data_IF_903503506928
#
_entry.id   IF_903503506928
#
_cell.length_a   1.000
_cell.length_b   1.000
_cell.length_c   1.000
_cell.angle_alpha   90.00
_cell.angle_beta   90.00
_cell.angle_gamma   90.00
#
_symmetry.space_group_name_H-M   'P 1'
#
loop_
_entity.id
_entity.type
_entity.pdbx_description
1 polymer ?
#
# COMPACT_ATOMS: atom_id res chain seq x y z
N UNK A 1 -3.24 5.52 -2.87
CA UNK A 1 -3.69 6.06 -4.13
C UNK A 1 -2.56 7.02 -4.79
N UNK A 2 -2.59 8.17 -4.03
CA UNK A 2 -1.40 9.21 -4.21
C UNK A 2 0.43 8.39 -5.24
N UNK A 3 0.16 7.31 -4.47
CA UNK A 3 1.80 7.07 -5.28
C UNK A 3 1.24 5.79 -7.02
N UNK A 4 0.20 5.45 -6.51
CA UNK A 4 -1.07 4.96 -7.90
C UNK A 4 -1.28 6.14 -9.11
N UNK A 5 -1.56 7.10 -8.78
CA UNK A 5 -2.25 7.89 -9.64
C UNK A 5 -0.47 8.91 -10.50
N UNK A 6 0.22 9.04 -9.36
CA UNK A 6 1.28 9.61 -9.92
C UNK A 6 2.60 8.67 -10.67
N UNK A 7 2.70 7.49 -10.73
CA UNK A 7 3.03 6.43 -11.17
C UNK A 7 2.73 6.30 -12.92
N UNK A 8 1.34 6.32 -12.70
CA UNK A 8 0.31 6.40 -14.13
C UNK A 8 0.46 7.53 -14.99
N UNK A 9 0.99 8.85 -14.64
CA UNK A 9 0.34 10.06 -14.94
C UNK A 9 2.07 10.48 -15.10
N UNK A 10 3.44 10.00 -14.48
CA UNK A 10 5.01 10.09 -14.52
C UNK A 10 4.36 11.42 -13.57
N UNK A 11 3.67 11.78 -12.74
CA UNK A 11 3.38 12.78 -12.13
C UNK A 11 5.16 13.94 -11.53
N UNK A 12 5.29 13.56 -10.67
CA UNK A 12 6.96 13.70 -10.43
C UNK A 12 8.10 14.22 -11.14
N UNK A 13 8.06 13.68 -12.55
CA UNK A 13 8.36 13.51 -13.62
C UNK A 13 7.84 14.77 -14.32
N UNK A 14 7.02 14.99 -14.53
CA UNK A 14 6.45 15.89 -15.29
C UNK A 14 6.45 17.61 -14.05
N UNK A 15 5.78 17.59 -13.32
CA UNK A 15 6.20 18.88 -12.17
C UNK A 15 7.77 19.07 -12.41
N UNK A 16 8.98 18.78 -11.87
CA UNK A 16 9.96 18.55 -12.22
C UNK A 16 10.61 19.34 -13.87
N UNK A 17 10.37 18.88 -14.45
CA UNK A 17 10.82 19.27 -15.78
C UNK A 17 10.30 20.46 -16.13
N UNK A 18 8.86 20.79 -15.85
CA UNK A 18 8.14 22.26 -15.54
C UNK A 18 8.72 23.21 -14.75
N UNK A 19 9.03 22.84 -13.74
CA UNK A 19 9.73 23.63 -12.82
C UNK A 19 11.13 23.80 -13.41
N UNK A 20 12.25 22.51 -14.32
CA UNK A 20 13.28 23.11 -14.79
C UNK A 20 13.19 24.53 -16.17
N UNK A 21 12.10 24.59 -16.53
CA UNK A 21 12.03 25.06 -17.71
C UNK A 21 11.44 24.73 -19.14
N UNK A 22 11.17 23.58 -19.05
CA UNK A 22 10.57 22.43 -19.93
C UNK A 22 9.23 22.42 -20.01
N UNK A 23 8.44 21.77 -20.89
CA UNK A 23 7.23 21.90 -20.47
C UNK A 23 6.59 19.95 -20.18
N UNK A 24 6.41 19.18 -21.45
CA UNK A 24 5.89 18.15 -21.49
C UNK A 24 7.02 16.89 -21.66
N UNK A 25 7.40 15.96 -20.74
CA UNK A 25 8.25 14.88 -21.17
C UNK A 25 8.11 13.93 -21.53
N UNK A 26 6.65 13.05 -21.27
CA UNK A 26 6.21 11.78 -22.38
C UNK A 26 4.99 11.69 -21.70
N UNK A 27 4.34 10.65 -21.68
CA UNK A 27 2.94 10.40 -22.10
C UNK A 27 2.07 9.63 -20.58
N UNK A 28 1.48 10.21 -19.99
CA UNK A 28 0.52 9.60 -18.91
C UNK A 28 -0.33 8.51 -19.55
N UNK A 29 -0.72 7.52 -18.17
CA UNK A 29 -1.25 6.62 -18.79
C UNK A 29 -2.69 7.09 -18.31
N UNK A 30 -3.75 6.36 -18.46
CA UNK A 30 -5.27 6.52 -17.90
C UNK A 30 -5.31 4.99 -17.55
N UNK A 31 -6.46 5.41 -16.58
CA UNK A 31 -6.89 4.30 -15.25
C UNK A 31 -7.60 3.59 -15.95
N UNK A 32 -8.90 3.69 -16.70
CA UNK A 32 -10.28 3.49 -17.32
C UNK A 32 -9.95 2.05 -18.15
N UNK A 33 -10.47 0.86 -17.55
CA UNK A 33 -10.18 -0.16 -18.21
C UNK A 33 -8.82 -1.30 -17.93
N UNK A 34 -8.20 -0.33 -17.18
CA UNK A 34 -6.49 -0.91 -16.72
C UNK A 34 -6.85 -1.52 -15.10
N UNK A 35 -6.33 -2.86 -15.30
CA UNK A 35 -6.35 -3.90 -14.13
C UNK A 35 -5.48 -3.69 -12.57
N UNK A 36 -6.21 -3.40 -11.74
CA UNK A 36 -5.67 -2.94 -10.45
C UNK A 36 -5.57 -4.65 -9.79
N UNK A 37 -4.44 -4.67 -9.27
CA UNK A 37 -4.43 -6.20 -8.80
C UNK A 37 -3.85 -5.64 -6.94
N UNK A 38 -5.03 -6.16 -6.26
CA UNK A 38 -4.78 -6.27 -4.91
C UNK A 38 -4.18 -7.68 -4.16
N UNK A 39 -3.06 -7.26 -3.46
CA UNK A 39 -3.00 -8.40 -2.72
C UNK A 39 -3.47 -8.03 -1.10
N UNK A 40 -4.46 -8.71 -0.64
CA UNK A 40 -4.74 -8.44 0.48
C UNK A 40 -6.12 -7.55 0.52
N UNK A 41 -7.27 -8.43 0.30
CA UNK A 41 -8.84 -7.72 0.24
C UNK A 41 -9.29 -7.35 1.94
N UNK A 42 -8.52 -6.78 2.26
CA UNK A 42 -8.68 -6.29 4.07
C UNK A 42 -9.34 -4.98 4.44
N UNK A 43 -9.17 -4.68 5.47
CA UNK A 43 -9.67 -3.54 5.74
C UNK A 43 -9.26 -2.03 4.85
N UNK A 44 -7.69 -2.03 4.34
CA UNK A 44 -6.95 -1.58 4.28
C UNK A 44 -7.60 -1.42 2.10
N UNK A 45 -7.49 -3.01 1.90
CA UNK A 45 -7.78 -3.01 0.30
C UNK A 45 -8.72 -3.27 -0.20
N UNK A 46 -10.12 -2.75 0.57
CA UNK A 46 -11.61 -2.74 0.37
C UNK A 46 -11.91 -1.31 -0.16
N UNK A 47 -11.63 -0.23 0.45
CA UNK A 47 -11.52 1.30 -0.09
C UNK A 47 -10.96 1.27 -1.04
N UNK A 48 -9.42 0.69 -1.02
CA UNK A 48 -8.58 0.60 -2.62
C UNK A 48 -9.31 0.47 -3.76
N UNK A 49 -10.04 -0.51 -3.55
CA UNK A 49 -11.04 -1.43 -4.27
C UNK A 49 -12.18 -0.37 -4.94
N UNK A 50 -12.82 0.50 -3.83
CA UNK A 50 -13.84 1.08 -4.31
C UNK A 50 -13.19 2.21 -4.99
N UNK A 51 -11.81 2.72 -4.53
CA UNK A 51 -11.76 4.23 -5.20
C UNK A 51 -11.31 3.56 -6.83
N UNK A 52 -11.17 2.34 -7.17
CA UNK A 52 -10.17 2.24 -8.20
C UNK A 52 -11.28 2.04 -9.17
N UNK A 53 -12.84 1.37 -9.09
CA UNK A 53 -14.05 1.17 -9.72
C UNK A 53 -14.99 2.44 -9.75
N UNK A 54 -14.48 3.55 -8.73
CA UNK A 54 -14.62 4.95 -9.13
C UNK A 54 -14.17 5.59 -10.51
N UNK A 55 -12.61 5.45 -10.78
CA UNK A 55 -11.85 5.33 -11.81
C UNK A 55 -12.20 4.36 -13.29
N UNK A 56 -13.02 3.61 -13.33
CA UNK A 56 -13.63 2.24 -13.61
C UNK A 56 -12.59 1.39 -14.48
N UNK A 57 -11.49 1.28 -13.22
CA UNK A 57 -10.54 -0.15 -13.33
C UNK A 57 -11.08 -1.09 -13.32
N UNK A 58 -10.85 -2.04 -13.56
CA UNK A 58 -10.99 -3.82 -13.59
C UNK A 58 -10.37 -4.02 -11.91
N UNK A 59 -11.04 -4.93 -10.79
CA UNK A 59 -10.38 -4.99 -10.00
C UNK A 59 -10.43 -6.48 -9.73
N UNK A 60 -9.01 -6.85 -9.15
CA UNK A 60 -8.90 -8.48 -9.35
C UNK A 60 -8.04 -8.02 -7.38
N UNK A 61 -8.27 -9.44 -7.11
CA UNK A 61 -7.54 -9.57 -5.43
C UNK A 61 -6.91 -11.06 -4.92
N UNK A 62 -6.27 -11.23 -4.69
CA UNK A 62 -5.62 -12.60 -3.79
C UNK A 62 -5.41 -12.24 -2.40
N UNK A 63 -5.47 -13.38 -1.85
CA UNK A 63 -4.97 -13.42 -0.20
C UNK A 63 -5.10 -15.01 -0.05
N UNK A 64 -4.43 -15.48 0.85
CA UNK A 64 -4.23 -16.61 1.17
C UNK A 64 -5.45 -17.34 1.12
N UNK A 65 -6.88 -16.96 1.92
CA UNK A 65 -7.85 -17.35 2.20
C UNK A 65 -9.25 -16.65 1.74
N UNK A 66 -8.57 -15.65 0.40
CA UNK A 66 -9.70 -15.11 -0.69
C UNK A 66 -10.63 -16.06 -1.08
N UNK A 67 -11.77 -15.83 -1.16
CA UNK A 67 -12.68 -17.02 -1.87
C UNK A 67 -13.29 -16.04 -2.77
N UNK A 68 -13.72 -15.94 -3.55
CA UNK A 68 -14.89 -15.31 -4.60
C UNK A 68 -16.13 -14.57 -3.78
N UNK A 69 -16.94 -15.79 -3.26
CA UNK A 69 -17.51 -15.04 -1.95
C UNK A 69 -17.40 -14.17 -0.78
N UNK A 70 -16.61 -14.11 -0.70
CA UNK A 70 -15.56 -12.84 0.48
C UNK A 70 -15.73 -11.65 -0.61
N UNK A 71 -15.09 -11.85 -1.79
CA UNK A 71 -14.60 -11.14 -3.13
C UNK A 71 -15.73 -9.83 -3.31
N UNK A 72 -17.28 -10.76 -4.12
CA UNK A 72 -18.36 -10.37 -4.39
C UNK A 72 -18.70 -9.17 -3.84
N UNK A 73 -18.77 -9.20 -2.27
CA UNK A 73 -19.82 -7.58 -2.23
C UNK A 73 -19.20 -6.74 -2.61
N UNK A 74 -17.96 -6.92 -2.44
CA UNK A 74 -16.88 -5.55 -3.10
C UNK A 74 -16.39 -4.98 -4.43
N UNK A 75 -17.57 -6.05 -5.42
CA UNK A 75 -17.12 -5.73 -6.81
C UNK A 75 -16.05 -6.11 -7.34
N UNK A 76 -15.25 -7.01 -6.59
CA UNK A 76 -14.05 -7.29 -6.91
C UNK A 76 -13.90 -8.89 -7.06
N UNK A 77 -13.15 -9.23 -8.20
CA UNK A 77 -12.55 -10.61 -8.42
C UNK A 77 -12.05 -11.61 -7.81
N UNK A 78 -12.10 -12.53 -7.01
CA UNK A 78 -10.95 -13.29 -6.04
C UNK A 78 -10.28 -14.15 -7.52
N UNK A 79 -8.94 -14.21 -7.51
CA UNK A 79 -7.92 -14.68 -8.62
C UNK A 79 -7.09 -15.05 -8.10
N UNK A 80 -6.20 -16.25 -8.77
CA UNK A 80 -4.88 -16.95 -8.18
C UNK A 80 -3.77 -15.75 -8.20
N UNK A 81 -2.77 -16.19 -7.01
CA UNK A 81 -1.79 -15.19 -6.82
C UNK A 81 -1.21 -15.05 -8.50
N UNK A 82 -1.38 -16.16 -9.10
CA UNK A 82 -0.58 -16.19 -10.41
C UNK A 82 -0.86 -15.35 -11.02
N UNK A 83 -2.08 -15.15 -11.36
CA UNK A 83 -3.44 -14.93 -12.02
C UNK A 83 -3.39 -13.39 -12.16
N UNK A 84 -3.07 -12.94 -10.88
CA UNK A 84 -2.82 -11.27 -10.29
C UNK A 84 -1.90 -10.60 -10.44
N UNK A 85 -0.82 -11.34 -10.55
CA UNK A 85 0.62 -10.78 -10.99
C UNK A 85 0.58 -10.29 -12.95
N UNK A 86 0.08 -11.75 -13.62
CA UNK A 86 -0.07 -11.67 -14.95
C UNK A 86 -0.94 -10.91 -15.42
N UNK A 87 -2.13 -10.50 -14.92
CA UNK A 87 -3.33 -9.57 -15.54
C UNK A 87 -3.19 -8.23 -14.97
N UNK A 88 -2.07 -7.93 -14.10
CA UNK A 88 -2.52 -6.42 -13.22
C UNK A 88 -1.71 -5.53 -14.04
N UNK A 89 -2.20 -4.33 -14.24
CA UNK A 89 -1.46 -2.98 -14.55
C UNK A 89 -0.76 -2.35 -13.67
N UNK A 90 -1.51 -2.53 -12.75
CA UNK A 90 -0.56 -2.20 -11.07
C UNK A 90 -1.28 -3.41 -9.94
N UNK A 91 0.09 -3.17 -9.33
CA UNK A 91 -0.48 -4.07 -7.91
C UNK A 91 -0.27 -3.39 -7.12
N UNK A 92 -0.76 -3.41 -5.95
CA UNK A 92 -0.72 -3.02 -4.64
C UNK A 92 -0.83 -4.37 -3.17
N UNK A 93 -0.42 -3.65 -2.45
CA UNK A 93 -0.14 -4.49 -1.45
C UNK A 93 -1.16 -4.33 -0.22
N UNK A 94 -1.59 -4.56 1.15
CA UNK A 94 -2.70 -4.18 1.45
C UNK A 94 -2.57 -5.47 2.57
N UNK A 95 -1.56 -6.38 3.13
CA UNK A 95 -1.49 -7.42 3.95
C UNK A 95 -0.71 -7.03 5.14
N UNK A 96 -1.66 -7.31 6.35
CA UNK A 96 -0.46 -7.40 7.90
C UNK A 96 0.78 -8.00 7.36
N UNK A 97 1.97 -7.96 8.04
CA UNK A 97 3.23 -8.70 8.40
C UNK A 97 2.74 -9.60 9.63
N UNK A 98 3.40 -10.97 8.99
CA UNK A 98 3.62 -12.29 9.97
C UNK A 98 4.59 -13.17 9.77
N UNK A 99 4.66 -14.13 9.83
CA UNK A 99 5.67 -14.99 9.52
C UNK A 99 5.23 -15.91 8.41
N UNK A 100 3.85 -15.68 7.86
CA UNK A 100 3.43 -16.44 6.78
C UNK A 100 3.34 -15.53 5.31
N UNK A 101 3.06 -13.85 5.65
CA UNK A 101 3.18 -12.95 4.87
C UNK A 101 4.78 -12.50 4.31
N UNK A 102 5.91 -12.69 5.64
CA UNK A 102 7.30 -12.59 4.86
C UNK A 102 7.49 -13.03 3.51
N UNK A 103 7.95 -12.15 2.46
CA UNK A 103 8.44 -12.58 1.30
C UNK A 103 7.07 -12.80 0.45
N UNK A 104 5.89 -12.55 0.89
CA UNK A 104 4.28 -13.07 -0.06
C UNK A 104 4.28 -12.42 -1.66
N UNK A 105 5.31 -11.65 -1.71
CA UNK A 105 5.61 -10.86 -3.13
C UNK A 105 7.08 -11.22 -3.21
N UNK A 106 7.25 -12.49 -3.98
CA UNK A 106 8.92 -12.93 -4.29
C UNK A 106 9.64 -12.06 -5.75
N UNK A 107 10.16 -13.19 -5.97
CA UNK A 107 11.04 -12.83 -7.57
C UNK A 107 10.15 -13.53 -8.62
N UNK A 108 9.28 -14.81 -8.32
CA UNK A 108 8.59 -15.37 -9.65
C UNK A 108 7.41 -14.32 -9.66
N UNK A 109 6.94 -13.72 -8.37
CA UNK A 109 5.55 -12.98 -8.59
C UNK A 109 5.62 -11.62 -9.39
N UNK A 110 7.17 -10.99 -9.37
CA UNK A 110 7.53 -9.81 -9.94
C UNK A 110 7.82 -10.08 -11.07
N UNK A 111 8.54 -11.41 -11.68
CA UNK A 111 8.93 -11.63 -12.61
C UNK A 111 7.20 -11.97 -13.88
N UNK A 112 6.34 -12.08 -13.37
CA UNK A 112 4.85 -12.67 -13.91
C UNK A 112 4.81 -11.53 -14.41
N UNK A 113 4.89 -10.01 -14.03
CA UNK A 113 4.24 -8.97 -13.86
C UNK A 113 4.78 -8.19 -15.38
N UNK A 114 3.31 -7.46 -16.21
CA UNK A 114 3.55 -6.94 -17.20
C UNK A 114 4.93 -6.35 -17.34
N UNK A 115 5.90 -5.95 -18.84
CA UNK A 115 6.92 -4.78 -18.62
C UNK A 115 6.43 -3.60 -18.21
N UNK A 116 5.12 -2.69 -18.84
CA UNK A 116 4.15 -1.60 -18.21
C UNK A 116 3.61 -1.73 -16.61
N UNK A 117 3.79 -2.66 -16.03
CA UNK A 117 2.99 -3.19 -14.82
C UNK A 117 3.80 -2.00 -13.67
N UNK A 118 2.85 -1.53 -12.58
CA UNK A 118 3.62 -0.86 -11.53
C UNK A 118 3.11 -1.81 -10.32
N UNK A 119 4.45 -1.50 -9.19
CA UNK A 119 4.11 -2.23 -8.42
C UNK A 119 4.21 -0.83 -7.01
N UNK A 120 3.36 -1.65 -5.52
CA UNK A 120 3.03 -0.17 -4.78
C UNK A 120 3.47 -0.85 -3.73
N UNK A 121 4.06 -0.57 -2.50
CA UNK A 121 4.14 -0.75 -1.15
C UNK A 121 4.05 0.24 -0.50
N UNK A 122 2.50 0.00 0.77
CA UNK A 122 2.40 0.76 1.62
C UNK A 122 1.46 0.64 2.96
N UNK A 123 2.42 -1.05 3.02
CA UNK A 123 2.72 -2.29 4.17
C UNK A 123 3.06 -2.10 4.81
N UNK A 124 3.96 -2.75 4.61
CA UNK A 124 5.17 -3.24 4.99
C UNK A 124 6.53 -3.62 4.40
N UNK A 125 7.87 -3.53 4.35
CA UNK A 125 8.92 -3.63 3.44
C UNK A 125 9.20 -5.11 3.61
N UNK A 126 9.02 -5.76 4.46
CA UNK A 126 9.54 -7.54 4.63
C UNK A 126 8.95 -8.41 3.31
N UNK A 127 7.23 -7.59 3.30
CA UNK A 127 6.28 -8.35 2.32
C UNK A 127 6.91 -8.74 0.70
N UNK A 128 7.61 -7.85 0.25
CA UNK A 128 8.73 -8.42 -0.78
C UNK A 128 9.68 -8.72 -0.87
N UNK A 129 10.01 -9.80 -1.81
CA UNK A 129 11.39 -10.15 -1.89
C UNK A 129 12.08 -8.81 -2.37
N UNK A 130 12.86 -7.38 -1.58
CA UNK A 130 13.54 -6.30 -2.32
C UNK A 130 14.87 -6.29 -2.87
N UNK A 131 16.06 -7.51 -2.89
CA UNK A 131 16.56 -7.97 -3.52
C UNK A 131 15.54 -8.31 -5.20
N UNK A 132 14.85 -8.95 -5.18
CA UNK A 132 14.25 -9.34 -6.46
C UNK A 132 13.97 -8.08 -7.19
N UNK A 133 13.10 -7.11 -6.86
CA UNK A 133 12.10 -6.08 -6.77
C UNK A 133 13.34 -4.98 -7.44
N UNK A 134 14.64 -4.74 -6.69
CA UNK A 134 15.75 -3.92 -7.13
C UNK A 134 16.15 -3.99 -8.33
N UNK A 135 16.48 -5.59 -8.77
CA UNK A 135 16.74 -5.95 -9.79
C UNK A 135 16.09 -6.02 -10.98
N UNK A 136 14.46 -6.23 -10.98
CA UNK A 136 13.76 -5.84 -12.00
C UNK A 136 13.66 -4.53 -12.05
N UNK A 137 13.66 -3.93 -11.28
CA UNK A 137 13.59 -2.19 -11.66
C UNK A 137 15.17 -1.96 -12.49
N UNK A 138 16.41 -2.17 -11.98
CA UNK A 138 17.11 -1.65 -12.70
C UNK A 138 17.04 -2.52 -14.62
N UNK A 139 16.75 -3.63 -14.13
CA UNK A 139 16.46 -4.27 -15.39
C UNK A 139 15.72 -3.75 -16.30
N UNK A 140 14.53 -2.87 -15.84
CA UNK A 140 13.24 -2.42 -16.85
C UNK A 140 12.40 -3.07 -16.85
N UNK A 141 12.17 -4.26 -16.01
CA UNK A 141 11.39 -5.71 -16.31
C UNK A 141 9.80 -5.54 -16.10
N UNK A 142 9.85 -4.47 -15.09
CA UNK A 142 8.73 -3.63 -14.54
C UNK A 142 8.69 -2.24 -14.96
N UNK A 143 7.83 -1.13 -15.29
CA UNK A 143 7.95 0.04 -15.36
C UNK A 143 8.22 1.10 -14.35
N UNK A 144 7.42 0.71 -13.08
CA UNK A 144 8.16 0.89 -11.59
C UNK A 144 7.75 0.76 -10.68
N UNK A 145 7.89 1.21 -9.81
CA UNK A 145 7.70 1.07 -8.06
C UNK A 145 7.35 2.06 -7.25
N UNK A 146 6.09 2.23 -6.19
CA UNK A 146 6.03 3.15 -5.38
C UNK A 146 6.02 2.60 -4.02
N UNK A 147 6.89 3.14 -3.05
CA UNK A 147 7.10 2.95 -2.04
C UNK A 147 7.34 3.76 -0.83
N UNK A 148 6.10 3.56 0.40
CA UNK A 148 6.06 3.96 1.47
C UNK A 148 6.60 3.56 2.70
N UNK A 149 7.63 2.21 2.50
CA UNK A 149 7.83 1.52 3.66
C UNK A 149 9.13 1.19 3.26
N UNK A 150 9.83 1.13 4.25
CA UNK A 150 11.56 0.70 4.01
C UNK A 150 11.93 -0.61 4.97
N UNK A 151 13.10 -1.52 4.56
CA UNK A 151 13.55 -2.41 5.75
C UNK A 151 14.26 -1.63 6.56
N UNK A 152 14.94 -0.44 6.72
CA UNK A 152 15.77 0.81 7.62
C UNK A 152 14.99 2.14 7.16
N UNK A 153 14.49 2.37 8.29
CA UNK A 153 14.02 3.95 8.36
C UNK A 153 14.54 4.72 9.52
N UNK A 154 15.14 5.88 9.05
CA UNK A 154 14.63 6.66 8.16
C UNK A 154 15.72 5.76 6.90
N UNK A 155 15.01 5.92 5.86
CA UNK A 155 15.79 5.03 4.63
C UNK A 155 17.49 6.02 4.45
N UNK A 156 19.04 4.76 4.26
CA UNK A 156 20.07 5.12 4.28
C UNK A 156 20.08 6.31 3.17
N UNK A 157 21.00 7.33 3.44
CA UNK A 157 21.06 8.17 2.16
C UNK A 157 21.77 7.58 1.01
N UNK A 158 22.37 6.78 1.28
CA UNK A 158 23.36 5.72 -0.01
C UNK A 158 21.98 4.71 -1.06
N UNK A 159 20.73 4.70 -0.14
CA UNK A 159 20.19 3.38 -0.64
C UNK A 159 19.72 3.86 -2.27
N UNK A 160 19.80 2.72 -2.68
CA UNK A 160 18.95 2.59 -4.66
C UNK A 160 18.12 3.16 -4.60
N UNK A 161 16.87 2.98 -3.61
CA UNK A 161 15.83 3.65 -4.37
C UNK A 161 15.65 5.59 -4.59
N UNK A 162 16.63 5.69 -4.07
CA UNK A 162 16.75 7.42 -3.44
C UNK A 162 17.40 8.16 -5.30
N UNK A 163 18.02 6.93 -5.82
CA UNK A 163 18.53 7.35 -7.43
C UNK A 163 17.80 6.50 -8.52
N UNK A 164 16.65 5.53 -8.10
CA UNK A 164 16.28 4.82 -9.21
C UNK A 164 14.92 5.84 -10.11
N UNK A 165 15.16 6.24 -11.54
CA UNK A 165 14.27 7.37 -11.52
C UNK A 165 12.67 6.37 -12.13
N UNK A 166 12.59 5.31 -11.83
CA UNK A 166 11.88 4.15 -12.04
C UNK A 166 11.22 3.97 -10.56
N UNK A 167 11.79 4.75 -9.72
CA UNK A 167 10.84 4.37 -7.87
C UNK A 167 10.30 5.37 -7.67
N UNK A 168 9.48 5.54 -7.00
CA UNK A 168 8.54 6.53 -6.17
C UNK A 168 8.96 6.52 -5.26
N UNK A 169 9.09 6.63 -4.12
CA UNK A 169 9.07 6.76 -2.85
C UNK A 169 8.83 7.93 -1.88
N UNK A 170 7.84 7.24 -0.76
CA UNK A 170 7.48 8.34 0.40
C UNK A 170 8.04 8.01 1.78
N UNK A 171 8.38 8.88 2.65
CA UNK A 171 8.88 8.62 3.71
C UNK A 171 7.79 8.02 4.77
N UNK A 172 7.63 6.71 4.83
CA UNK A 172 6.28 6.39 5.27
C UNK A 172 5.25 7.79 6.32
N UNK A 173 4.80 7.80 4.95
CA UNK A 173 3.29 8.88 5.27
C UNK A 173 2.22 8.79 5.21
N UNK A 174 1.92 6.92 5.22
CA UNK A 174 0.58 6.67 4.51
C UNK A 174 -0.52 6.93 6.23
N UNK A 175 -0.26 7.05 7.39
CA UNK A 175 -0.58 7.24 8.86
C UNK A 175 -0.07 8.81 8.73
N UNK A 176 0.41 9.80 8.70
CA UNK A 176 1.00 10.60 8.42
C UNK A 176 0.08 12.16 7.80
N UNK A 177 -1.15 12.12 8.27
CA UNK A 177 -2.08 13.36 8.74
C UNK A 177 -2.68 14.06 9.78
N UNK A 178 -2.68 15.10 9.66
CA UNK A 178 -2.97 16.08 10.57
C UNK A 178 -4.52 15.38 11.53
N UNK A 179 -5.55 14.62 10.64
CA UNK A 179 -6.50 14.14 11.46
C UNK A 179 -6.37 12.68 11.99
N UNK A 180 -5.15 12.18 11.66
CA UNK A 180 -4.70 10.75 12.35
C UNK A 180 -4.13 11.01 13.77
N UNK A 181 -3.08 11.74 13.19
CA UNK A 181 -2.26 12.71 14.47
C UNK A 181 -3.02 13.27 15.54
N UNK A 182 -4.03 13.55 15.27
CA UNK A 182 -5.15 14.49 16.52
C UNK A 182 -5.77 13.39 17.08
N UNK A 183 -5.79 12.18 15.98
CA UNK A 183 -6.87 10.99 17.25
C UNK A 183 -5.18 10.43 18.04
N UNK A 184 -4.50 9.77 17.14
CA UNK A 184 -3.17 9.28 17.94
C UNK A 184 -2.43 9.91 19.16
N UNK A 185 -2.73 11.37 19.08
CA UNK A 185 -1.72 11.54 20.20
C UNK A 185 -2.76 12.06 21.34
N UNK A 186 -4.19 12.45 21.09
CA UNK A 186 -5.35 12.66 22.14
C UNK A 186 -5.48 11.37 22.92
N UNK A 187 -5.47 10.41 21.96
CA UNK A 187 -6.15 8.87 22.42
C UNK A 187 -4.56 8.15 23.46
N UNK A 188 -3.15 8.90 22.87
CA UNK A 188 -2.44 8.36 23.37
C UNK A 188 -2.12 8.87 25.08
N UNK A 189 -2.52 10.13 25.38
CA UNK A 189 -2.55 11.40 25.82
C UNK A 189 -3.67 10.50 27.53
N UNK A 190 -4.71 10.29 26.81
CA UNK A 190 -5.77 9.51 27.28
C UNK A 190 -5.34 8.33 28.48
N UNK A 191 -5.08 7.58 27.01
CA UNK A 191 -4.56 6.08 28.06
C UNK A 191 -3.28 6.53 29.19
N UNK A 192 -2.23 7.37 28.97
CA UNK A 192 -1.23 7.59 29.81
C UNK A 192 -1.97 8.40 31.18
N UNK A 193 -2.67 9.22 30.87
CA UNK A 193 -3.50 9.77 31.71
C UNK A 193 -4.62 8.44 32.78
N UNK A 194 -5.40 7.59 32.06
CA UNK A 194 -6.08 6.82 32.47
C UNK A 194 -5.24 5.13 33.47
N UNK A 195 -3.94 5.30 32.78
CA UNK A 195 -3.27 4.45 33.59
C UNK A 195 -2.36 5.15 34.77
N UNK A 196 -2.29 6.14 35.00
CA UNK A 196 -1.88 6.95 36.05
C UNK A 196 -2.73 7.01 36.95
N UNK A 197 -4.07 6.77 37.17
CA UNK A 197 -5.28 6.76 37.95
C UNK A 197 -5.35 5.60 38.34
N UNK A 198 -4.68 4.20 37.57
CA UNK A 198 -4.74 3.16 38.25
C UNK A 198 -6.21 2.31 37.46
N UNK A 199 -6.98 3.57 36.58
CA UNK A 199 -7.59 2.57 35.45
C UNK A 199 -7.69 2.73 33.94
N UNK A 200 -6.59 1.96 33.64
CA UNK A 200 -5.77 2.10 32.59
C UNK A 200 -7.17 1.45 31.29
N UNK A 201 -7.35 2.09 30.30
CA UNK A 201 -8.55 2.37 28.98
C UNK A 201 -7.79 1.88 28.16
N UNK A 202 -8.26 1.64 27.09
CA UNK A 202 -8.10 0.62 25.29
C UNK A 202 -6.93 -0.06 25.69
N UNK A 203 -6.86 -1.50 26.44
CA UNK A 203 -6.19 -2.42 27.19
C UNK A 203 -6.16 -3.75 25.82
N UNK A 204 -4.55 -3.83 25.66
CA UNK A 204 -4.51 -4.80 24.53
C UNK A 204 -4.12 -5.88 25.52
N UNK A 205 -5.15 -6.95 25.49
CA UNK A 205 -4.85 -8.30 26.20
C UNK A 205 -5.14 -9.27 24.99
N UNK A 206 -4.05 -10.81 25.19
CA UNK A 206 -5.01 -12.20 24.73
C UNK A 206 -6.05 -12.22 24.11
N UNK A 207 -7.21 -11.67 24.94
CA UNK A 207 -8.83 -11.42 24.73
C UNK A 207 -9.32 -10.50 23.93
N UNK A 208 -8.48 -9.26 23.60
CA UNK A 208 -8.67 -7.83 23.05
C UNK A 208 -7.35 -7.27 22.77
N UNK A 209 -7.21 -8.63 21.64
CA UNK A 209 -5.96 -8.08 20.59
C UNK A 209 -5.61 -7.20 19.70
N UNK A 210 -4.88 -6.34 19.51
CA UNK A 210 -4.57 -4.83 18.83
C UNK A 210 -4.95 -5.53 17.52
N UNK A 211 -5.88 -4.70 16.60
CA UNK A 211 -5.98 -4.98 15.44
C UNK A 211 -5.20 -4.11 14.64
N UNK A 212 -4.02 -4.05 13.74
CA UNK A 212 -3.74 -3.47 13.31
C UNK A 212 -4.25 -2.75 11.67
N UNK A 213 -5.74 -2.66 11.56
CA UNK A 213 -6.22 -2.13 10.48
C UNK A 213 -7.44 -1.63 11.01
N UNK A 214 -8.19 -1.73 12.37
CA UNK A 214 -9.27 -0.82 12.64
C UNK A 214 -9.00 0.39 12.31
N UNK A 215 -9.92 1.17 11.96
CA UNK A 215 -9.72 3.01 11.68
C UNK A 215 -9.54 3.33 13.56
N UNK A 216 -9.24 4.21 13.44
CA UNK A 216 -9.20 4.83 14.78
C UNK A 216 -10.38 5.69 14.60
N UNK A 217 -11.73 4.82 14.82
CA UNK A 217 -12.88 5.72 15.44
C UNK A 217 -12.77 5.97 16.58
N UNK A 218 -13.17 7.50 16.82
CA UNK A 218 -13.17 8.00 18.31
C UNK A 218 -14.05 7.89 18.73
N UNK A 219 -14.35 6.59 19.52
CA UNK A 219 -15.27 5.70 20.58
C UNK A 219 -14.36 6.58 21.93
N UNK A 220 -15.69 7.61 22.10
CA UNK A 220 -15.53 7.68 23.28
C UNK A 220 -15.78 6.62 24.32
N UNK A 221 -15.03 6.62 25.84
CA UNK A 221 -14.90 5.51 26.98
C UNK A 221 -16.63 5.15 26.92
N UNK A 222 -16.95 3.90 26.25
CA UNK A 222 -18.42 3.15 26.72
C UNK A 222 -18.84 2.84 25.36
N UNK A 223 -18.47 3.46 24.07
CA UNK A 223 -19.01 2.26 22.80
C UNK A 223 -18.66 1.55 22.26
N UNK A 224 -18.51 0.38 23.23
CA UNK A 224 -18.29 -1.08 22.53
C UNK A 224 -19.52 -1.63 23.31
N UNK A 225 -20.34 -2.10 22.19
CA UNK A 225 -21.51 -3.05 22.64
C UNK A 225 -21.39 -4.19 21.54
#
# INVERSE_FOLDING_TARGET
>A
WLLLLSLFRGFTGEVASLRAGGWQSGLGLGLEGKTLGIVGLGHMGQPVAKVAQAFAMNVIAWSPNLTAERAAPFGVEAVSKEDLFRRADAVTIHMPLSDRTIGVVGADDIARMKPTAFLVNTSRPQLIDEDALVAALQANRIAGAGMDVFTSEPLPAGHIYRTMPNVLATPHIGFVTQENYEVFFRQSFENLQAYLDGAPIRTITPEVPYLPDAPLVDTAPGDVT
#
